data_IF_372974288879
#
_entry.id   IF_372974288879
#
_cell.length_a   1.000
_cell.length_b   1.000
_cell.length_c   1.000
_cell.angle_alpha   90.00
_cell.angle_beta   90.00
_cell.angle_gamma   90.00
#
_symmetry.space_group_name_H-M   'P 1'
#
loop_
_entity.id
_entity.type
_entity.pdbx_description
1 polymer ?
#
# COMPACT_ATOMS: atom_id res chain seq x y z
N UNK A 1 -3.49 -18.77 -15.50
CA UNK A 1 -3.62 -17.31 -15.34
C UNK A 1 -5.34 -17.57 -14.82
N UNK A 2 -5.86 -18.26 -15.73
CA UNK A 2 -7.71 -17.82 -15.25
C UNK A 2 -7.99 -18.47 -13.67
N UNK A 3 -7.24 -19.49 -13.68
CA UNK A 3 -7.23 -20.22 -12.24
C UNK A 3 -6.90 -18.99 -10.79
N UNK A 4 -5.66 -18.65 -11.16
CA UNK A 4 -4.75 -17.41 -10.09
C UNK A 4 -5.73 -16.33 -9.45
N UNK A 5 -6.77 -15.59 -10.74
CA UNK A 5 -7.93 -15.20 -10.81
C UNK A 5 -8.68 -14.93 -10.18
N UNK A 6 -9.48 -16.29 -10.23
CA UNK A 6 -10.49 -16.56 -9.09
C UNK A 6 -10.11 -16.60 -7.74
N UNK A 7 -9.00 -17.07 -7.47
CA UNK A 7 -8.67 -17.37 -6.07
C UNK A 7 -8.57 -16.10 -5.99
N UNK A 8 -7.82 -15.29 -6.07
CA UNK A 8 -7.64 -13.59 -5.57
C UNK A 8 -9.42 -13.18 -5.51
N UNK A 9 -10.07 -13.08 -6.32
CA UNK A 9 -11.85 -12.99 -6.05
C UNK A 9 -12.08 -13.99 -4.73
N UNK A 10 -11.94 -15.11 -4.63
CA UNK A 10 -12.08 -15.61 -3.30
C UNK A 10 -11.99 -14.84 -2.23
N UNK A 11 -10.60 -14.75 -2.23
CA UNK A 11 -10.03 -14.24 -1.30
C UNK A 11 -10.51 -12.87 -0.82
N UNK A 12 -10.55 -12.11 -1.81
CA UNK A 12 -11.26 -10.66 -1.71
C UNK A 12 -12.37 -10.94 -1.59
N UNK A 13 -13.77 -12.11 -1.34
CA UNK A 13 -15.23 -11.93 -1.08
C UNK A 13 -14.59 -12.62 0.41
N UNK A 14 -13.76 -13.28 0.55
CA UNK A 14 -13.89 -13.72 2.61
C UNK A 14 -13.20 -12.77 3.28
N UNK A 15 -12.36 -11.90 2.71
CA UNK A 15 -12.04 -10.72 3.86
C UNK A 15 -13.59 -9.64 3.16
N UNK A 16 -13.79 -9.46 2.33
CA UNK A 16 -15.11 -8.43 2.57
C UNK A 16 -15.98 -9.11 3.77
N UNK A 17 -16.22 -10.80 3.49
CA UNK A 17 -17.23 -11.24 4.39
C UNK A 17 -16.99 -11.01 6.00
N UNK A 18 -15.57 -11.33 6.38
CA UNK A 18 -14.96 -11.23 7.53
C UNK A 18 -14.54 -9.28 7.41
N UNK A 19 -14.59 -8.19 6.83
CA UNK A 19 -14.85 -7.14 7.11
C UNK A 19 -16.13 -6.66 7.47
N UNK A 20 -17.29 -6.99 6.50
CA UNK A 20 -18.62 -6.84 6.79
C UNK A 20 -19.17 -7.15 8.13
N UNK A 21 -18.73 -8.18 8.67
CA UNK A 21 -18.93 -9.15 9.89
C UNK A 21 -18.79 -8.20 11.18
N UNK A 22 -17.26 -7.83 10.92
CA UNK A 22 -16.96 -7.34 12.02
C UNK A 22 -16.80 -5.41 12.30
N UNK A 23 -17.94 -4.60 12.85
CA UNK A 23 -18.44 -3.43 12.97
C UNK A 23 -18.33 -2.59 11.62
N UNK A 24 -18.98 -3.09 10.75
CA UNK A 24 -19.03 -2.27 9.46
C UNK A 24 -19.04 -0.53 9.64
N UNK A 25 -19.62 -0.06 10.69
CA UNK A 25 -19.81 1.56 10.93
C UNK A 25 -18.53 2.11 11.08
N UNK A 26 -17.32 1.37 11.71
CA UNK A 26 -15.83 2.18 11.20
C UNK A 26 -15.10 2.01 9.92
N UNK A 27 -15.82 0.89 8.89
CA UNK A 27 -15.25 0.76 7.63
C UNK A 27 -16.23 2.33 7.11
N UNK A 28 -17.18 2.48 7.06
CA UNK A 28 -17.77 3.82 6.44
C UNK A 28 -17.53 4.82 7.10
N UNK A 29 -16.97 5.04 8.28
CA UNK A 29 -16.40 6.72 8.66
C UNK A 29 -15.13 6.51 7.83
N UNK A 30 -14.16 5.44 7.66
CA UNK A 30 -12.87 5.38 7.23
C UNK A 30 -12.94 5.46 5.64
N UNK A 31 -14.19 5.29 4.43
CA UNK A 31 -14.53 5.46 3.66
C UNK A 31 -14.82 6.95 2.97
N UNK A 32 -15.91 7.47 4.41
CA UNK A 32 -15.91 8.97 4.33
C UNK A 32 -15.10 10.01 4.59
N UNK A 33 -14.32 9.62 5.86
CA UNK A 33 -13.12 10.68 5.90
C UNK A 33 -11.96 10.23 4.95
N UNK A 34 -12.16 9.26 3.92
CA UNK A 34 -10.75 8.85 2.64
C UNK A 34 -11.72 10.13 1.62
N UNK A 35 -12.54 9.81 1.13
CA UNK A 35 -13.00 10.68 0.14
C UNK A 35 -13.23 12.59 0.57
N UNK A 36 -13.41 12.74 1.94
CA UNK A 36 -13.23 14.08 2.44
C UNK A 36 -11.56 14.79 2.41
N UNK A 37 -10.44 13.28 2.76
CA UNK A 37 -9.59 13.44 2.43
C UNK A 37 -8.73 14.31 1.05
N UNK A 38 -9.42 13.26 0.30
CA UNK A 38 -9.06 13.87 -1.03
C UNK A 38 -9.48 15.42 -1.32
N UNK A 39 -11.26 15.71 -0.65
CA UNK A 39 -11.67 16.89 -1.59
C UNK A 39 -10.65 18.37 -0.94
N UNK A 40 -10.83 18.29 0.26
CA UNK A 40 -9.77 19.08 1.16
C UNK A 40 -8.61 19.75 0.50
N UNK A 41 -7.31 19.04 -0.16
CA UNK A 41 -6.45 19.41 -0.72
C UNK A 41 -6.41 20.25 -1.83
N UNK A 42 -7.62 19.60 -2.99
CA UNK A 42 -8.14 20.15 -4.15
C UNK A 42 -8.64 21.64 -3.99
N UNK A 43 -9.68 21.35 -2.54
CA UNK A 43 -10.43 22.87 -2.50
C UNK A 43 -8.82 24.26 -2.42
N UNK A 44 -7.83 23.54 -1.10
CA UNK A 44 -6.85 24.61 -0.86
C UNK A 44 -6.09 24.91 -2.28
N UNK A 45 -5.99 23.89 -3.47
CA UNK A 45 -5.08 23.45 -4.57
C UNK A 45 -5.91 25.16 -5.46
N UNK A 46 -6.91 24.57 -5.46
CA UNK A 46 -7.81 25.85 -6.31
C UNK A 46 -7.97 27.35 -5.69
N UNK A 47 -8.04 27.35 -4.38
CA UNK A 47 -7.36 28.58 -3.46
C UNK A 47 -6.37 29.11 -3.78
N UNK A 48 -4.89 28.30 -3.76
CA UNK A 48 -4.28 28.88 -3.84
C UNK A 48 -3.99 29.37 -5.00
N UNK A 49 -4.40 28.70 -6.13
CA UNK A 49 -4.38 29.42 -7.77
C UNK A 49 -4.86 30.82 -7.42
N UNK A 50 -6.07 30.85 -6.94
CA UNK A 50 -6.81 32.33 -7.25
C UNK A 50 -6.27 32.87 -6.63
N UNK A 51 -5.24 33.16 -5.35
CA UNK A 51 -4.60 34.07 -4.76
C UNK A 51 -3.57 34.34 -5.48
N UNK A 52 -3.18 33.38 -6.26
CA UNK A 52 -1.63 33.67 -7.29
C UNK A 52 -2.02 34.61 -8.24
N UNK A 53 -3.36 33.98 -8.90
CA UNK A 53 -3.63 35.11 -9.97
C UNK A 53 -4.18 36.74 -9.76
N UNK A 54 -5.06 36.33 -8.60
CA UNK A 54 -5.84 37.85 -7.85
C UNK A 54 -4.30 38.57 -7.49
N UNK A 55 -3.08 38.51 -7.01
CA UNK A 55 -2.24 39.07 -7.00
C UNK A 55 -1.47 39.48 -8.27
N UNK A 56 -1.30 38.47 -9.75
CA UNK A 56 -1.10 39.37 -10.70
C UNK A 56 -2.03 40.32 -11.73
N UNK A 57 -3.28 39.97 -11.43
CA UNK A 57 -4.18 40.76 -11.89
C UNK A 57 -4.14 41.98 -11.01
N UNK A 58 -3.71 42.69 -9.47
CA UNK A 58 -3.61 43.81 -9.13
C UNK A 58 -5.02 43.36 -8.52
N UNK A 59 -5.84 42.48 -8.07
CA UNK A 59 -7.06 42.55 -7.54
C UNK A 59 -7.19 43.31 -5.91
N UNK A 60 -8.10 43.34 -5.50
CA UNK A 60 -8.34 44.19 -4.20
C UNK A 60 -8.38 43.53 -3.36
N UNK A 61 -7.63 43.99 -2.22
CA UNK A 61 -6.64 43.56 -1.25
C UNK A 61 -7.59 42.80 -0.25
N UNK A 62 -8.32 43.33 0.04
CA UNK A 62 -9.66 42.49 0.83
C UNK A 62 -10.20 41.14 0.59
N UNK A 63 -10.13 40.87 -0.67
CA UNK A 63 -10.26 39.49 -1.38
C UNK A 63 -9.05 39.32 -0.98
N UNK A 64 -7.93 39.29 -1.81
CA UNK A 64 -6.98 38.15 -0.82
C UNK A 64 -6.70 38.32 0.28
N UNK A 65 -6.99 38.95 0.92
CA UNK A 65 -7.03 39.21 2.64
C UNK A 65 -7.82 37.55 3.14
N UNK A 66 -9.33 37.75 2.64
CA UNK A 66 -10.36 36.43 2.39
C UNK A 66 -9.43 34.85 2.08
N UNK A 67 -8.75 35.10 0.91
CA UNK A 67 -8.45 33.69 0.11
C UNK A 67 -7.09 33.23 1.08
N UNK A 68 -6.50 34.22 2.06
CA UNK A 68 -5.57 33.85 2.66
C UNK A 68 -6.10 33.15 4.12
N UNK A 69 -7.11 33.64 4.58
CA UNK A 69 -7.90 33.04 5.88
C UNK A 69 -8.71 32.04 5.22
N UNK A 70 -9.18 31.54 4.62
CA UNK A 70 -9.80 30.48 3.69
C UNK A 70 -8.57 29.31 3.88
N UNK A 71 -7.43 29.84 3.04
CA UNK A 71 -5.98 28.90 2.97
C UNK A 71 -5.67 28.06 4.30
N UNK A 72 -5.93 29.02 5.19
CA UNK A 72 -4.98 28.79 6.71
C UNK A 72 -6.30 27.90 7.15
N UNK A 73 -7.60 28.20 6.79
CA UNK A 73 -8.97 27.39 7.73
C UNK A 73 -8.48 26.11 6.81
N UNK A 74 -8.54 25.83 5.11
CA UNK A 74 -8.38 24.81 4.54
C UNK A 74 -7.21 23.39 5.31
N UNK A 75 -6.34 24.59 5.42
CA UNK A 75 -4.90 23.96 5.80
C UNK A 75 -5.02 23.27 7.16
N UNK A 76 -5.60 23.61 8.60
CA UNK A 76 -6.24 22.73 9.63
C UNK A 76 -7.16 22.20 9.46
N UNK A 77 -7.95 22.27 8.98
CA UNK A 77 -9.26 21.25 8.49
C UNK A 77 -8.44 19.75 7.65
N UNK A 78 -7.20 20.50 6.90
CA UNK A 78 -7.37 18.83 6.28
C UNK A 78 -5.96 18.56 7.14
N UNK A 79 -5.68 19.11 7.85
CA UNK A 79 -4.76 18.61 9.45
C UNK A 79 -5.43 17.60 10.41
N UNK A 80 -6.59 18.34 10.49
CA UNK A 80 -7.40 17.80 11.41
C UNK A 80 -8.12 16.23 10.81
N UNK A 81 -8.50 16.48 9.58
CA UNK A 81 -9.30 15.41 8.83
C UNK A 81 -8.27 14.34 8.87
N UNK A 82 -6.91 14.34 8.08
CA UNK A 82 -5.77 13.45 8.54
C UNK A 82 -5.75 12.65 9.73
N UNK A 83 -5.63 13.45 10.73
CA UNK A 83 -5.60 12.83 12.36
C UNK A 83 -6.34 12.19 12.57
N UNK A 84 -7.81 12.45 12.18
CA UNK A 84 -8.96 11.67 12.68
C UNK A 84 -9.34 10.43 11.94
N UNK A 85 -8.59 10.47 10.48
CA UNK A 85 -8.27 9.13 9.79
C UNK A 85 -7.50 8.64 9.96
N UNK A 86 -6.28 8.97 10.45
CA UNK A 86 -5.36 7.97 11.28
C UNK A 86 -5.62 7.14 12.41
N UNK A 87 -6.23 8.22 13.02
CA UNK A 87 -6.29 7.48 14.64
C UNK A 87 -7.55 6.38 14.34
N UNK A 88 -8.90 7.01 14.00
CA UNK A 88 -10.16 5.36 13.41
C UNK A 88 -9.49 4.96 12.13
N UNK A 89 -8.58 4.63 11.54
CA UNK A 89 -7.66 3.87 10.91
C UNK A 89 -7.26 2.49 12.24
N UNK A 90 -6.10 3.02 12.62
CA UNK A 90 -5.59 2.65 14.28
C UNK A 90 -6.52 1.75 14.76
N UNK A 91 -7.62 2.35 15.13
CA UNK A 91 -8.92 1.66 16.03
C UNK A 91 -9.29 1.07 15.43
N UNK A 92 -9.59 0.86 13.90
CA UNK A 92 -10.15 -0.37 13.45
C UNK A 92 -8.64 -1.49 13.43
N UNK A 93 -7.31 -1.30 13.22
CA UNK A 93 -6.83 -2.02 13.40
C UNK A 93 -6.49 -3.08 14.49
N UNK A 94 -6.54 -2.06 15.72
CA UNK A 94 -6.61 -2.97 17.25
C UNK A 94 -7.97 -4.10 17.20
N UNK A 95 -9.33 -3.02 17.02
CA UNK A 95 -10.22 -3.87 16.76
C UNK A 95 -10.06 -5.02 16.06
N UNK A 96 -9.52 -5.22 14.86
CA UNK A 96 -9.84 -6.57 13.87
C UNK A 96 -8.47 -7.31 14.13
N UNK A 97 -7.36 -6.86 15.20
CA UNK A 97 -6.62 -7.46 15.99
C UNK A 97 -7.08 -8.80 17.06
N UNK A 98 -7.47 -7.94 17.71
CA UNK A 98 -8.61 -8.57 18.76
C UNK A 98 -9.51 -9.61 18.49
N UNK A 99 -10.44 -9.47 17.84
CA UNK A 99 -11.52 -10.59 17.47
C UNK A 99 -10.76 -11.30 16.08
N UNK A 100 -10.16 -11.29 15.72
CA UNK A 100 -8.99 -12.62 14.80
C UNK A 100 -8.47 -12.85 16.00
N UNK A 101 -7.57 -12.43 16.74
CA UNK A 101 -7.20 -13.62 17.24
C UNK A 101 -8.08 -14.50 18.33
N UNK A 102 -9.05 -13.56 18.61
CA UNK A 102 -10.24 -14.14 19.51
C UNK A 102 -10.80 -15.35 18.49
N UNK A 103 -11.54 -15.04 17.30
CA UNK A 103 -11.26 -16.20 16.30
C UNK A 103 -11.15 -17.53 16.21
N UNK A 104 -9.03 -17.60 16.36
CA UNK A 104 -8.10 -18.61 16.30
C UNK A 104 -8.44 -19.60 17.81
N UNK A 105 -8.31 -18.77 18.92
CA UNK A 105 -8.28 -19.25 20.33
C UNK A 105 -9.64 -19.92 20.56
N UNK A 106 -10.96 -19.75 19.55
CA UNK A 106 -12.16 -20.21 19.82
C UNK A 106 -12.16 -21.59 19.27
N UNK A 107 -11.45 -21.43 17.41
CA UNK A 107 -11.41 -22.48 17.08
C UNK A 107 -10.38 -23.59 17.70
N UNK A 108 -9.41 -23.14 17.94
CA UNK A 108 -8.47 -23.81 18.85
C UNK A 108 -8.81 -24.67 19.91
N UNK A 109 -10.09 -24.56 20.53
CA UNK A 109 -10.86 -24.84 21.09
C UNK A 109 -11.96 -26.23 20.94
N UNK A 110 -11.81 -26.39 19.67
CA UNK A 110 -12.89 -27.34 19.17
C UNK A 110 -11.83 -28.61 19.13
N UNK A 111 -10.60 -28.46 18.93
CA UNK A 111 -9.65 -29.15 18.31
C UNK A 111 -9.48 -30.64 19.18
N UNK A 112 -9.27 -31.73 18.44
CA UNK A 112 -9.05 -32.99 19.50
C UNK A 112 -7.48 -32.64 19.65
N UNK A 113 -7.10 -33.63 21.06
CA UNK A 113 -5.89 -34.11 20.99
C UNK A 113 -5.00 -34.73 20.05
N UNK A 114 -5.44 -35.34 19.21
CA UNK A 114 -4.66 -35.87 17.80
C UNK A 114 -4.65 -34.87 16.78
N UNK A 115 -5.19 -33.78 16.63
CA UNK A 115 -5.37 -32.72 15.80
C UNK A 115 -3.79 -31.65 16.33
N UNK A 116 -3.31 -32.14 17.39
CA UNK A 116 -2.39 -31.01 17.73
C UNK A 116 -1.34 -32.28 17.49
N UNK A 117 -1.21 -33.72 17.29
CA UNK A 117 -0.25 -34.44 17.19
C UNK A 117 0.21 -34.23 15.59
N UNK A 118 -1.18 -34.24 14.76
CA UNK A 118 -0.74 -33.82 13.26
C UNK A 118 -0.02 -32.68 13.19
N UNK A 119 0.94 -33.02 12.12
CA UNK A 119 2.48 -31.77 12.10
C UNK A 119 1.59 -30.67 11.38
N UNK A 120 0.63 -31.45 10.11
CA UNK A 120 0.13 -30.07 9.25
C UNK A 120 -0.92 -29.47 10.04
N UNK A 121 -1.60 -29.86 10.59
CA UNK A 121 -2.60 -28.76 11.74
C UNK A 121 -2.20 -27.76 12.66
N UNK A 122 -0.21 -28.65 13.36
CA UNK A 122 0.32 -27.22 13.85
C UNK A 122 0.90 -26.30 12.93
N UNK A 123 1.53 -26.95 12.20
CA UNK A 123 1.59 -25.79 10.85
C UNK A 123 0.54 -24.80 10.82
N UNK A 124 -0.35 -25.42 10.14
CA UNK A 124 -1.44 -24.15 10.29
C UNK A 124 -2.11 -23.51 11.19
N UNK A 125 -2.17 -23.43 12.53
CA UNK A 125 -2.11 -22.95 13.67
C UNK A 125 -1.41 -22.14 13.93
N UNK A 126 -0.28 -22.45 13.91
CA UNK A 126 1.24 -21.38 13.69
C UNK A 126 0.86 -20.70 12.67
N UNK A 127 0.97 -20.83 11.82
CA UNK A 127 0.95 -20.04 10.22
C UNK A 127 -0.07 -18.54 10.86
N UNK A 128 -1.49 -18.81 10.67
CA UNK A 128 -2.69 -18.64 11.62
C UNK A 128 -2.47 -17.51 12.57
N UNK A 129 -1.66 -17.98 13.49
CA UNK A 129 -1.12 -16.93 15.14
C UNK A 129 -0.43 -15.59 14.65
N UNK A 130 0.96 -16.17 13.22
CA UNK A 130 1.55 -15.22 13.39
C UNK A 130 0.61 -14.20 12.71
N UNK A 131 -0.04 -14.32 11.56
CA UNK A 131 -0.31 -13.57 10.18
C UNK A 131 -1.65 -12.85 10.36
N UNK A 132 -2.66 -13.67 11.48
CA UNK A 132 -3.50 -13.14 10.93
C UNK A 132 -4.04 -11.86 11.51
N UNK A 133 -3.48 -10.91 12.27
CA UNK A 133 -3.63 -9.29 12.84
C UNK A 133 -3.44 -8.68 11.59
N UNK A 134 -2.13 -8.82 11.05
CA UNK A 134 -1.60 -8.13 10.29
C UNK A 134 -2.12 -7.98 8.99
N UNK A 135 -2.60 -9.51 8.14
CA UNK A 135 -2.33 -9.39 6.57
C UNK A 135 -3.85 -9.13 6.48
N UNK A 136 -4.99 -9.08 7.36
CA UNK A 136 -6.70 -8.86 7.01
C UNK A 136 -6.27 -7.06 7.36
N UNK A 137 -5.54 -6.89 8.11
CA UNK A 137 -5.63 -5.40 7.97
C UNK A 137 -4.78 -4.48 7.00
N UNK A 138 -3.82 -5.13 6.20
CA UNK A 138 -3.15 -4.86 5.53
C UNK A 138 -4.00 -4.96 3.85
N UNK A 139 -4.58 -5.61 3.60
CA UNK A 139 -5.36 -5.89 2.51
C UNK A 139 -6.91 -4.26 2.54
N UNK A 140 -6.90 -4.44 4.18
CA UNK A 140 -8.02 -3.30 4.13
C UNK A 140 -7.48 -1.52 3.45
N UNK A 141 -6.00 -2.01 4.42
CA UNK A 141 -5.46 -0.48 4.34
C UNK A 141 -5.37 -0.44 2.45
N UNK A 142 -4.72 -1.44 2.20
CA UNK A 142 -4.39 -1.09 0.72
C UNK A 142 -5.35 -0.98 0.13
N UNK A 143 -6.73 -1.89 0.21
CA UNK A 143 -8.09 -1.04 -0.20
C UNK A 143 -8.54 0.17 -0.33
N UNK A 144 -8.07 0.69 0.43
CA UNK A 144 -8.69 2.21 0.65
C UNK A 144 -7.64 3.40 0.43
N UNK A 145 -6.29 2.63 0.41
CA UNK A 145 -5.18 3.77 -0.49
C UNK A 145 -5.80 3.34 -2.10
N UNK A 146 -6.13 2.49 -2.83
CA UNK A 146 -6.44 2.18 -4.14
C UNK A 146 -7.49 3.04 -4.16
N UNK A 147 -8.47 3.16 -3.52
CA UNK A 147 -9.50 3.79 -3.65
C UNK A 147 -9.39 4.99 -3.58
N UNK A 148 -8.94 5.82 -2.85
CA UNK A 148 -8.45 7.21 -2.69
C UNK A 148 -7.35 7.37 -3.73
N UNK A 149 -6.71 6.98 -3.89
CA UNK A 149 -5.91 7.48 -4.98
C UNK A 149 -6.67 7.37 -6.56
N UNK A 150 -7.54 6.63 -6.86
CA UNK A 150 -8.56 6.48 -7.95
C UNK A 150 -9.15 7.85 -7.91
N UNK A 151 -9.94 8.31 -6.67
CA UNK A 151 -10.59 9.41 -6.57
C UNK A 151 -9.97 10.77 -6.41
N UNK A 152 -8.49 9.98 -6.29
CA UNK A 152 -7.72 11.83 -6.62
C UNK A 152 -7.16 11.51 -8.35
N UNK A 153 -6.83 10.53 -8.72
CA UNK A 153 -6.90 10.30 -10.26
C UNK A 153 -8.30 10.66 -11.01
N UNK A 154 -9.13 10.59 -10.66
CA UNK A 154 -10.36 11.06 -11.24
C UNK A 154 -9.99 13.00 -11.42
N UNK A 155 -9.97 13.27 -10.28
CA UNK A 155 -9.97 14.97 -9.88
C UNK A 155 -9.32 15.24 -10.85
N UNK A 156 -7.94 14.59 -10.41
CA UNK A 156 -6.75 15.24 -11.17
C UNK A 156 -6.85 15.49 -12.66
N UNK A 157 -6.99 14.09 -13.42
CA UNK A 157 -7.38 13.86 -14.61
C UNK A 157 -8.60 15.07 -15.56
N UNK A 158 -9.74 15.31 -14.46
CA UNK A 158 -10.70 16.29 -14.84
C UNK A 158 -10.27 17.55 -15.24
N UNK A 159 -9.41 18.04 -14.59
CA UNK A 159 -8.21 19.37 -13.87
C UNK A 159 -7.23 19.34 -15.30
N UNK A 160 -7.18 18.16 -16.11
CA UNK A 160 -5.71 18.23 -17.05
C UNK A 160 -6.83 18.32 -18.64
N UNK A 161 -8.30 18.00 -18.53
CA UNK A 161 -8.55 17.68 -19.34
C UNK A 161 -9.22 19.31 -20.04
N UNK A 162 -9.61 19.79 -19.17
CA UNK A 162 -9.62 21.09 -19.36
C UNK A 162 -9.10 21.71 -19.50
N UNK A 163 -7.85 21.71 -19.59
CA UNK A 163 -6.60 22.24 -20.38
C UNK A 163 -6.22 21.73 -21.44
N UNK A 164 -5.83 20.41 -21.50
CA UNK A 164 -4.86 19.61 -22.99
C UNK A 164 -5.43 17.88 -22.19
N UNK A 165 -6.41 18.06 -23.50
CA UNK A 165 -6.91 16.42 -22.77
C UNK A 165 -6.08 15.47 -23.31
N UNK A 166 -4.96 15.86 -24.19
CA UNK A 166 -4.14 14.86 -24.94
C UNK A 166 -2.86 14.53 -23.91
N UNK A 167 -2.59 15.50 -22.92
CA UNK A 167 -1.46 15.35 -21.64
C UNK A 167 -1.40 14.27 -21.03
N UNK A 168 -3.02 13.08 -21.17
CA UNK A 168 -3.01 11.82 -20.21
C UNK A 168 -2.79 10.39 -20.85
N UNK A 169 -2.48 10.68 -22.29
CA UNK A 169 -2.20 9.66 -22.59
C UNK A 169 -0.68 9.05 -22.71
N UNK A 170 0.35 9.72 -21.95
CA UNK A 170 1.79 9.12 -21.84
C UNK A 170 1.54 8.72 -20.50
N UNK A 171 1.06 9.71 -19.57
CA UNK A 171 0.67 8.59 -18.18
C UNK A 171 -0.54 7.51 -18.57
N UNK A 172 -1.44 7.34 -19.20
CA UNK A 172 -2.51 5.98 -19.29
C UNK A 172 -1.14 5.09 -20.05
N UNK A 173 -0.19 5.27 -20.91
CA UNK A 173 0.20 3.95 -21.59
C UNK A 173 1.83 3.58 -20.39
N UNK A 174 2.58 4.97 -19.95
CA UNK A 174 2.88 4.71 -19.11
C UNK A 174 2.45 3.59 -18.01
N UNK A 175 1.57 3.65 -17.30
CA UNK A 175 0.90 2.98 -16.41
C UNK A 175 0.16 1.49 -16.60
N UNK A 176 -0.16 1.45 -18.20
CA UNK A 176 -0.19 0.07 -18.54
C UNK A 176 1.00 -0.86 -18.43
N UNK A 177 2.29 -0.11 -18.82
CA UNK A 177 3.43 -0.82 -18.94
C UNK A 177 3.96 -1.30 -17.20
N UNK A 178 3.84 -0.39 -16.20
CA UNK A 178 3.60 -0.57 -15.29
C UNK A 178 3.16 -1.79 -14.48
N UNK A 179 2.07 -1.76 -14.68
CA UNK A 179 0.93 -3.20 -14.17
C UNK A 179 1.34 -3.86 -14.57
N UNK A 180 1.99 -4.28 -15.79
CA UNK A 180 2.09 -5.53 -16.39
C UNK A 180 3.47 -5.85 -15.52
N UNK A 181 4.68 -4.90 -15.83
CA UNK A 181 6.07 -5.48 -15.13
C UNK A 181 5.99 -5.75 -13.81
N UNK A 182 4.96 -4.99 -12.98
CA UNK A 182 4.90 -4.83 -11.77
C UNK A 182 4.05 -6.39 -10.93
N UNK A 183 3.48 -6.57 -12.39
CA UNK A 183 2.90 -8.26 -11.93
C UNK A 183 3.63 -8.98 -12.28
N UNK A 184 4.57 -8.88 -13.08
CA UNK A 184 5.30 -10.36 -13.34
C UNK A 184 6.13 -10.07 -12.45
N UNK A 185 7.18 -9.41 -12.10
CA UNK A 185 7.89 -9.09 -10.50
C UNK A 185 7.34 -9.93 -9.96
N UNK A 186 6.23 -9.27 -9.09
CA UNK A 186 5.39 -10.00 -8.01
C UNK A 186 5.34 -11.46 -8.50
N UNK A 187 4.40 -12.27 -9.59
CA UNK A 187 4.70 -13.06 -9.64
C UNK A 187 6.29 -14.27 -8.93
N UNK A 188 7.24 -13.52 -9.74
CA UNK A 188 8.84 -13.73 -9.15
C UNK A 188 9.18 -14.01 -7.81
N UNK A 189 8.71 -13.11 -7.29
CA UNK A 189 8.35 -13.22 -5.75
C UNK A 189 7.81 -13.83 -4.99
N UNK A 190 6.72 -14.05 -5.48
CA UNK A 190 5.76 -15.54 -5.00
C UNK A 190 6.06 -16.80 -5.09
N UNK A 191 6.50 -16.71 -6.50
CA UNK A 191 7.12 -18.18 -6.80
C UNK A 191 8.71 -18.40 -5.89
N UNK A 192 9.81 -17.50 -5.80
CA UNK A 192 10.56 -17.46 -5.17
C UNK A 192 10.39 -17.74 -3.70
N UNK A 193 9.45 -17.09 -2.83
CA UNK A 193 9.02 -17.29 -1.70
C UNK A 193 8.65 -18.36 -0.79
N UNK A 194 7.39 -19.09 -2.51
CA UNK A 194 6.96 -20.76 -2.33
C UNK A 194 7.80 -21.52 -2.54
N UNK A 195 9.21 -21.30 -3.23
CA UNK A 195 9.86 -22.57 -3.22
C UNK A 195 10.81 -22.73 -1.99
N UNK A 196 10.82 -21.33 -1.48
CA UNK A 196 11.64 -21.52 0.28
C UNK A 196 11.09 -22.17 1.43
N UNK A 197 9.69 -21.83 1.27
CA UNK A 197 9.28 -22.42 2.61
C UNK A 197 9.41 -22.89 3.26
N UNK A 198 9.96 -24.42 2.33
CA UNK A 198 10.79 -25.50 3.55
C UNK A 198 11.77 -25.69 3.90
N UNK A 199 12.83 -24.50 3.20
CA UNK A 199 13.87 -24.01 3.72
C UNK A 199 13.74 -23.10 4.87
N UNK A 200 12.64 -21.85 5.05
CA UNK A 200 12.15 -21.19 5.83
C UNK A 200 12.04 -21.61 7.49
N UNK A 201 10.74 -22.37 6.88
CA UNK A 201 10.58 -23.98 8.22
C UNK A 201 11.74 -24.56 8.82
N UNK A 202 12.70 -24.77 8.23
CA UNK A 202 14.04 -25.68 8.84
C UNK A 202 15.12 -24.32 9.19
N UNK A 203 15.16 -23.25 8.78
CA UNK A 203 15.70 -22.34 9.52
C UNK A 203 14.57 -21.56 10.47
N UNK A 204 13.75 -21.93 10.34
CA UNK A 204 12.91 -21.64 12.07
C UNK A 204 12.83 -22.49 12.93
N UNK A 205 13.11 -23.94 12.69
CA UNK A 205 13.24 -24.87 13.65
C UNK A 205 14.66 -25.03 14.33
N UNK A 206 15.60 -24.55 13.38
CA UNK A 206 16.91 -24.11 13.59
C UNK A 206 17.20 -23.05 14.84
N UNK A 207 16.43 -22.05 14.78
CA UNK A 207 16.58 -20.87 15.75
C UNK A 207 15.55 -21.16 16.99
N UNK A 208 14.79 -22.26 16.88
CA UNK A 208 13.87 -22.42 17.91
C UNK A 208 14.89 -23.32 18.62
N UNK A 209 15.48 -24.50 18.51
CA UNK A 209 16.52 -25.12 19.20
C UNK A 209 17.45 -24.54 19.50
N UNK A 210 17.88 -23.26 19.28
CA UNK A 210 18.95 -22.63 19.69
C UNK A 210 18.32 -21.45 20.47
N UNK A 211 17.34 -21.19 21.10
CA UNK A 211 17.12 -20.29 21.81
C UNK A 211 15.54 -20.99 22.80
N UNK A 212 15.21 -21.74 22.36
CA UNK A 212 14.03 -22.28 23.48
C UNK A 212 14.66 -23.16 24.70
N UNK A 213 14.25 -22.99 25.73
CA UNK A 213 14.79 -23.45 27.11
C UNK A 213 14.52 -25.26 27.25
N UNK A 214 13.49 -25.45 26.74
CA UNK A 214 13.43 -26.98 26.48
C UNK A 214 14.21 -28.01 25.56
N UNK A 215 14.94 -27.16 24.35
CA UNK A 215 16.02 -28.05 23.90
C UNK A 215 17.25 -27.61 24.19
N UNK A 216 17.88 -26.75 24.73
CA UNK A 216 18.85 -25.55 24.38
C UNK A 216 20.04 -26.36 25.63
N UNK A 217 19.38 -26.91 26.12
CA UNK A 217 20.09 -28.20 27.28
C UNK A 217 20.90 -29.09 26.45
N UNK A 218 19.80 -30.06 25.25
CA UNK A 218 20.60 -30.84 24.65
C UNK A 218 21.57 -30.68 23.80
N UNK A 219 21.24 -29.19 23.15
CA UNK A 219 22.13 -28.65 22.30
C UNK A 219 23.39 -28.45 22.86
N UNK A 220 23.21 -27.79 23.87
CA UNK A 220 24.83 -27.40 24.78
C UNK A 220 25.28 -28.89 25.45
N UNK A 221 24.47 -29.86 25.73
CA UNK A 221 25.26 -31.14 26.19
C UNK A 221 26.00 -31.98 25.00
N UNK A 222 25.18 -32.19 23.95
CA UNK A 222 25.92 -32.33 22.52
C UNK A 222 26.56 -31.69 21.94
N UNK A 223 26.64 -30.50 22.30
CA UNK A 223 27.93 -29.55 21.84
C UNK A 223 27.45 -28.74 20.20
N UNK A 224 25.91 -28.82 19.92
CA UNK A 224 25.70 -29.01 18.68
C UNK A 224 25.62 -27.24 18.34
N UNK A 225 26.01 -26.72 19.03
CA UNK A 225 25.68 -25.16 19.03
C UNK A 225 26.16 -24.21 17.63
N UNK A 226 27.67 -24.89 17.61
CA UNK A 226 28.09 -24.02 16.02
C UNK A 226 27.58 -24.40 15.04
N UNK A 227 27.77 -26.09 15.06
CA UNK A 227 27.32 -26.55 13.72
C UNK A 227 25.58 -26.60 13.20
N UNK A 228 24.65 -26.19 14.45
CA UNK A 228 23.27 -25.61 14.18
C UNK A 228 23.56 -23.85 13.48
N UNK A 229 24.16 -22.85 14.36
CA UNK A 229 24.56 -22.07 14.12
C UNK A 229 25.28 -21.26 12.69
N UNK A 230 25.97 -22.32 12.17
CA UNK A 230 26.28 -22.61 10.72
C UNK A 230 25.66 -23.03 9.79
N UNK A 231 24.46 -23.77 9.87
CA UNK A 231 23.39 -24.41 9.23
C UNK A 231 22.83 -23.22 9.00
N UNK A 232 22.47 -22.21 10.23
CA UNK A 232 21.20 -21.67 10.05
C UNK A 232 21.50 -20.81 9.29
N UNK A 233 22.79 -19.99 9.70
CA UNK A 233 23.55 -18.91 8.29
C UNK A 233 23.74 -19.73 6.88
N UNK A 234 23.90 -20.45 6.58
CA UNK A 234 23.98 -20.68 4.92
C UNK A 234 22.57 -20.97 4.56
N UNK A 235 21.39 -21.32 5.28
CA UNK A 235 20.55 -21.25 4.90
C UNK A 235 19.90 -19.43 4.75
N UNK A 236 20.14 -18.50 5.51
CA UNK A 236 19.72 -17.32 5.85
C UNK A 236 20.73 -16.34 4.51
N UNK A 237 22.08 -17.18 4.30
CA UNK A 237 22.52 -15.80 3.54
C UNK A 237 22.19 -16.68 1.64
N UNK A 238 21.61 -17.87 1.79
CA UNK A 238 20.79 -17.59 0.62
C UNK A 238 19.66 -17.08 0.31
N UNK A 239 18.86 -16.61 1.35
CA UNK A 239 17.93 -15.81 1.36
C UNK A 239 17.96 -14.64 1.02
N UNK A 240 19.15 -14.16 1.89
CA UNK A 240 19.76 -12.87 1.40
C UNK A 240 20.33 -12.63 0.01
N UNK A 241 21.02 -13.31 -0.65
CA UNK A 241 21.09 -13.28 -2.07
C UNK A 241 20.09 -13.49 -2.99
N UNK A 242 19.34 -14.22 -2.36
CA UNK A 242 17.77 -14.09 -3.44
C UNK A 242 17.14 -13.18 -3.03
N UNK A 243 16.52 -12.14 -2.04
CA UNK A 243 16.31 -11.25 -1.96
C UNK A 243 16.27 -9.82 -2.14
N UNK A 244 18.23 -9.94 -2.11
CA UNK A 244 19.02 -8.64 -2.56
C UNK A 244 18.81 -8.70 -4.40
N UNK A 245 18.94 -9.95 -4.99
CA UNK A 245 18.27 -10.63 -6.28
C UNK A 245 17.38 -9.67 -6.73
N UNK A 246 16.41 -9.77 -6.12
CA UNK A 246 14.91 -9.31 -6.51
C UNK A 246 14.46 -7.67 -6.40
N UNK A 247 15.33 -7.77 -5.04
CA UNK A 247 15.26 -5.75 -4.55
C UNK A 247 15.78 -5.44 -5.86
N UNK A 248 17.02 -5.57 -6.38
CA UNK A 248 17.73 -4.97 -6.88
C UNK A 248 16.96 -4.75 -8.89
N UNK A 249 16.43 -5.85 -9.14
CA UNK A 249 14.98 -5.88 -10.18
C UNK A 249 14.46 -5.11 -9.83
N UNK A 250 13.50 -5.10 -8.89
CA UNK A 250 12.47 -3.85 -8.31
C UNK A 250 12.78 -2.55 -8.46
N UNK A 251 14.15 -2.40 -7.80
CA UNK A 251 14.77 -0.60 -7.75
C UNK A 251 15.51 -0.28 -9.03
N UNK A 252 15.45 -1.16 -10.17
CA UNK A 252 16.66 -0.72 -11.33
C UNK A 252 14.92 -0.56 -12.32
N UNK A 253 14.54 -1.14 -12.15
CA UNK A 253 12.47 -0.97 -12.90
C UNK A 253 11.97 0.33 -12.35
N UNK A 254 11.87 0.30 -10.83
CA UNK A 254 11.27 1.60 -10.42
C UNK A 254 11.78 3.09 -10.73
N UNK A 255 13.36 3.26 -10.77
CA UNK A 255 14.43 3.80 -11.41
C UNK A 255 13.73 4.28 -12.83
N UNK A 256 14.01 3.59 -13.46
CA UNK A 256 13.36 3.60 -15.07
C UNK A 256 12.09 4.38 -15.09
N UNK A 257 11.30 3.55 -14.87
CA UNK A 257 9.69 3.95 -14.36
C UNK A 257 9.58 5.49 -13.44
N UNK A 258 10.19 5.91 -12.55
CA UNK A 258 9.97 6.86 -11.97
C UNK A 258 10.95 7.73 -12.98
N UNK A 259 11.78 7.73 -13.41
CA UNK A 259 12.74 9.28 -14.46
C UNK A 259 11.73 9.06 -15.85
N UNK A 260 10.79 8.12 -16.09
CA UNK A 260 10.12 8.12 -17.44
C UNK A 260 8.99 9.06 -16.61
N UNK A 261 8.36 8.90 -15.65
CA UNK A 261 7.27 9.83 -14.85
C UNK A 261 8.11 10.83 -15.22
N UNK A 262 9.05 11.29 -14.34
CA UNK A 262 9.59 12.86 -14.26
C UNK A 262 9.78 13.43 -15.88
N UNK A 263 10.07 12.46 -16.37
CA UNK A 263 10.27 13.22 -18.51
C UNK A 263 8.86 13.45 -18.72
N UNK A 264 7.94 12.95 -18.29
CA UNK A 264 6.46 13.42 -18.63
C UNK A 264 6.38 14.53 -18.14
N UNK A 265 6.42 14.41 -16.67
CA UNK A 265 5.93 15.71 -16.01
C UNK A 265 6.80 17.30 -16.28
N UNK A 266 8.24 16.75 -16.81
CA UNK A 266 9.16 17.98 -16.94
C UNK A 266 8.45 18.59 -18.05
N UNK A 267 8.08 17.80 -19.36
CA UNK A 267 7.66 17.69 -20.64
C UNK A 267 6.36 18.58 -19.95
N UNK A 268 5.65 18.49 -19.32
CA UNK A 268 3.98 19.23 -18.97
C UNK A 268 4.32 20.75 -18.63
N UNK A 269 5.12 20.32 -17.84
CA UNK A 269 5.76 21.87 -16.74
C UNK A 269 6.77 22.40 -17.83
N UNK A 270 7.30 22.25 -18.76
CA UNK A 270 7.57 23.19 -19.92
C UNK A 270 6.56 23.62 -20.40
N UNK A 271 5.74 23.40 -20.87
CA UNK A 271 4.86 23.65 -21.76
C UNK A 271 3.90 24.32 -21.30
N UNK A 272 3.40 24.19 -19.69
CA UNK A 272 2.65 24.96 -19.13
C UNK A 272 3.31 26.63 -18.73
N UNK A 273 5.11 26.11 -18.79
CA UNK A 273 5.73 27.69 -18.42
C UNK A 273 5.91 28.26 -19.83
N UNK A 274 5.80 27.50 -20.99
CA UNK A 274 5.53 28.42 -22.09
C UNK A 274 4.63 29.14 -22.72
N UNK A 275 2.83 28.49 -21.93
CA UNK A 275 2.31 29.00 -22.34
C UNK A 275 1.40 30.25 -20.73
N UNK A 276 2.19 30.04 -20.13
CA UNK A 276 2.43 31.07 -18.88
C UNK A 276 3.11 32.29 -19.67
N UNK A 277 4.37 32.43 -19.89
CA UNK A 277 5.09 33.72 -20.70
C UNK A 277 4.47 34.13 -22.29
N UNK A 278 3.59 33.54 -22.50
CA UNK A 278 2.82 34.02 -23.84
C UNK A 278 1.55 34.35 -23.51
N UNK A 279 1.27 34.55 -21.85
CA UNK A 279 0.26 35.08 -21.62
C UNK A 279 -1.26 34.56 -21.82
N UNK A 280 -1.00 32.81 -22.21
CA UNK A 280 -2.78 32.10 -22.25
C UNK A 280 -2.98 32.01 -21.28
N UNK A 281 -2.08 31.79 -20.20
CA UNK A 281 -2.14 31.17 -18.91
C UNK A 281 -2.03 31.76 -17.72
N UNK A 282 -2.48 32.20 -16.70
CA UNK A 282 -1.92 32.99 -15.60
C UNK A 282 -1.12 31.98 -14.84
N UNK A 283 -0.25 32.52 -13.79
CA UNK A 283 0.89 31.68 -12.97
C UNK A 283 -0.07 31.20 -12.01
N UNK A 284 -1.03 31.18 -11.35
CA UNK A 284 -1.74 30.62 -10.10
C UNK A 284 -2.18 28.73 -11.38
N UNK A 285 -2.37 29.21 -12.58
CA UNK A 285 -3.04 28.01 -12.96
C UNK A 285 -1.48 27.21 -13.40
N UNK A 286 -0.48 27.62 -13.97
CA UNK A 286 0.84 26.83 -14.38
C UNK A 286 1.32 26.36 -12.57
N UNK A 287 0.95 26.47 -11.41
CA UNK A 287 1.05 26.38 -10.52
C UNK A 287 0.41 25.04 -10.25
N UNK A 288 -0.92 25.29 -10.35
CA UNK A 288 -1.91 24.36 -10.29
C UNK A 288 -1.63 22.74 -11.28
N UNK A 289 -1.19 23.37 -12.46
CA UNK A 289 -0.90 21.95 -13.03
C UNK A 289 0.41 21.32 -12.97
N UNK A 290 1.14 21.51 -12.21
CA UNK A 290 2.46 21.05 -11.55
C UNK A 290 2.10 20.34 -10.38
N UNK A 291 1.21 20.70 -9.63
CA UNK A 291 0.50 20.34 -8.61
C UNK A 291 -0.40 18.74 -8.81
N UNK A 292 -1.36 19.39 -10.15
CA UNK A 292 -1.52 18.21 -10.51
C UNK A 292 -1.40 16.90 -11.12
N UNK A 293 -0.51 17.39 -12.02
CA UNK A 293 0.90 16.13 -12.35
C UNK A 293 1.02 15.36 -11.49
N UNK A 294 2.15 15.84 -10.12
CA UNK A 294 2.79 15.31 -9.46
C UNK A 294 1.52 14.44 -8.27
N UNK A 295 0.42 15.10 -8.43
CA UNK A 295 -0.73 14.18 -7.85
C UNK A 295 -1.18 12.99 -8.60
N UNK A 296 -1.26 12.99 -9.71
CA UNK A 296 -1.59 12.34 -10.79
C UNK A 296 -0.15 10.88 -11.16
N UNK A 297 1.01 11.32 -10.10
CA UNK A 297 2.43 10.73 -10.41
C UNK A 297 2.30 9.37 -8.81
N UNK A 298 2.03 10.17 -7.76
CA UNK A 298 2.28 9.52 -6.41
C UNK A 298 0.64 9.13 -6.60
N UNK A 299 -0.31 9.14 -7.30
CA UNK A 299 -1.56 8.35 -7.30
C UNK A 299 -1.11 7.24 -8.11
N UNK A 300 -0.66 6.67 -9.30
CA UNK A 300 -0.21 5.61 -9.90
C UNK A 300 0.48 5.15 -8.83
N UNK A 301 1.49 5.98 -8.92
CA UNK A 301 2.47 4.58 -7.68
C UNK A 301 1.39 4.30 -6.85
N UNK A 302 0.89 4.62 -6.15
CA UNK A 302 0.15 4.15 -4.94
C UNK A 302 -0.50 3.11 -5.30
N UNK A 303 -1.40 3.34 -6.41
CA UNK A 303 -2.58 1.99 -6.63
C UNK A 303 -1.25 1.10 -7.02
N UNK A 304 -0.40 0.91 -7.61
CA UNK A 304 0.58 0.14 -7.90
C UNK A 304 0.94 -0.94 -6.83
N UNK A 305 1.31 0.44 -6.03
CA UNK A 305 2.29 -0.31 -5.24
C UNK A 305 1.42 -1.42 -3.53
N UNK A 306 -0.10 -1.03 -3.59
CA UNK A 306 -1.32 -1.06 -2.60
C UNK A 306 -2.09 -2.47 -3.85
N UNK A 307 -1.88 -2.70 -4.93
CA UNK A 307 -2.26 -3.58 -5.44
C UNK A 307 -1.40 -4.61 -5.24
N UNK A 308 -0.13 -4.57 -5.08
CA UNK A 308 0.80 -5.31 -5.24
C UNK A 308 0.76 -6.19 -3.86
N UNK A 309 0.27 -4.93 -2.84
CA UNK A 309 1.07 -5.69 -1.41
C UNK A 309 -0.89 -6.46 -0.71
N UNK A 310 -1.88 -6.14 -1.62
CA UNK A 310 -2.89 -6.58 -1.81
C UNK A 310 -2.59 -7.90 -2.31
N UNK A 311 -2.37 -8.51 -3.48
CA UNK A 311 -1.99 -9.27 -3.56
C UNK A 311 -0.96 -10.88 -2.93
N UNK A 312 0.25 -10.15 -2.23
CA UNK A 312 0.73 -10.57 -1.17
C UNK A 312 -0.28 -11.38 -0.55
N UNK A 313 -1.17 -10.24 0.40
CA UNK A 313 -1.42 -10.48 1.24
C UNK A 313 -2.82 -11.95 1.05
N UNK A 314 -3.14 -11.35 -0.04
CA UNK A 314 -4.30 -12.37 -0.62
C UNK A 314 -3.70 -13.88 -0.61
N UNK A 315 -2.39 -13.87 -0.66
CA UNK A 315 -2.11 -15.15 -1.24
C UNK A 315 -1.73 -16.16 0.43
N UNK A 316 -1.48 -14.99 1.42
CA UNK A 316 -1.25 -15.82 2.53
C UNK A 316 -2.77 -16.00 3.08
N UNK A 317 -3.51 -15.62 2.84
CA UNK A 317 -5.15 -15.91 3.61
C UNK A 317 -5.26 -16.85 2.88
N UNK A 318 -5.81 -17.16 1.52
CA UNK A 318 -5.42 -18.48 1.14
C UNK A 318 -5.67 -19.47 1.55
N UNK A 319 -4.35 -19.29 2.62
CA UNK A 319 -3.44 -20.49 2.64
C UNK A 319 -4.41 -20.63 4.38
N UNK A 320 -4.50 -20.02 5.06
CA UNK A 320 -5.39 -20.34 6.48
C UNK A 320 -6.88 -20.91 6.42
N UNK A 321 -7.81 -20.78 4.73
CA UNK A 321 -8.96 -21.09 4.24
C UNK A 321 -8.88 -22.52 4.31
N UNK A 322 -7.82 -23.34 3.52
CA UNK A 322 -7.71 -24.62 3.54
C UNK A 322 -6.93 -25.12 4.95
#
# INVERSE_FOLDING_TARGET
MKNKFRDIFKSIDYVRKLLFKYKKRYLIILVILNIISVIFPFLSLFNVQYIINSLQEKENFNQIINCLILYIILGMLNIAINKIYAYFLYKYQEYLYLNLNQMILNKTKDFELSDYENPQIYDLIQRAEQNIGIRPFSMVNSFLVIMKSILTLLTSISILLLWHWWLIFPFIVLSIIAIKYFAKIGNQEYEMIFNRTNYERKSWYIAHLLTKDTFVKEVKMLDLSDYLLNKFYSLRSQFYKENIRMNKIKTLFSFFYNLSNFSISAGIVVLAAIESYLNHILVGNLMTYINVVSKIENSIENIVNSIFAFYQDSLYIENINN
#
